data_IF_312736373299
#
_entry.id   IF_312736373299
#
_cell.length_a   1.000
_cell.length_b   1.000
_cell.length_c   1.000
_cell.angle_alpha   90.00
_cell.angle_beta   90.00
_cell.angle_gamma   90.00
#
_symmetry.space_group_name_H-M   'P 1'
#
loop_
_entity.id
_entity.type
_entity.pdbx_description
1 polymer ?
#
# COMPACT_ATOMS: atom_id res chain seq x y z
N UNK A 1 56.56 -17.92 -73.46
CA UNK A 1 55.50 -18.57 -74.25
C UNK A 1 54.99 -19.78 -73.22
N UNK A 2 53.38 -20.00 -73.63
CA UNK A 2 52.41 -20.38 -73.06
C UNK A 2 52.71 -21.99 -72.45
N UNK A 3 52.63 -22.13 -71.19
CA UNK A 3 51.68 -23.97 -70.70
C UNK A 3 50.73 -23.65 -69.40
N UNK A 4 49.87 -23.77 -69.74
CA UNK A 4 48.72 -24.52 -68.20
C UNK A 4 49.18 -25.69 -68.18
N UNK A 5 48.92 -26.25 -66.97
CA UNK A 5 47.30 -26.96 -66.52
C UNK A 5 47.01 -27.12 -65.00
N UNK A 6 45.84 -26.65 -64.73
CA UNK A 6 45.15 -28.12 -64.07
C UNK A 6 45.29 -28.18 -62.56
N UNK A 7 44.33 -27.62 -61.73
CA UNK A 7 43.72 -28.49 -60.96
C UNK A 7 42.49 -28.03 -60.11
N UNK A 8 41.20 -28.78 -60.08
CA UNK A 8 40.23 -28.60 -59.47
C UNK A 8 40.96 -28.26 -57.65
N UNK A 9 40.07 -28.07 -57.01
CA UNK A 9 39.32 -28.35 -55.47
C UNK A 9 39.13 -26.88 -54.85
N UNK A 10 37.81 -26.55 -54.50
CA UNK A 10 36.67 -27.04 -53.84
C UNK A 10 36.67 -26.71 -52.27
N UNK A 11 35.23 -25.94 -51.73
CA UNK A 11 34.84 -25.28 -50.70
C UNK A 11 34.95 -23.67 -50.76
N UNK A 12 34.16 -22.98 -51.49
CA UNK A 12 34.00 -21.42 -51.03
C UNK A 12 33.28 -21.75 -49.43
N UNK A 13 33.98 -21.32 -48.65
CA UNK A 13 32.68 -20.77 -47.32
C UNK A 13 32.96 -19.65 -47.47
N UNK A 14 31.53 -18.95 -47.47
CA UNK A 14 31.25 -17.58 -47.61
C UNK A 14 31.30 -17.07 -45.48
N UNK A 15 32.77 -16.91 -45.45
CA UNK A 15 32.35 -16.17 -43.84
C UNK A 15 31.79 -14.75 -44.25
N UNK A 16 30.31 -14.77 -43.55
CA UNK A 16 29.43 -13.87 -43.62
C UNK A 16 30.15 -13.30 -41.77
N UNK A 17 31.10 -11.89 -41.92
CA UNK A 17 31.63 -11.66 -40.43
C UNK A 17 30.06 -10.60 -39.74
N UNK A 18 29.62 -11.48 -39.49
CA UNK A 18 28.61 -10.34 -38.81
C UNK A 18 29.14 -10.23 -37.16
N UNK A 19 30.02 -8.97 -36.65
CA UNK A 19 30.56 -9.20 -35.26
C UNK A 19 29.43 -8.61 -33.99
N UNK A 20 29.46 -9.90 -33.17
CA UNK A 20 29.41 -10.06 -31.97
C UNK A 20 28.67 -8.65 -31.32
N UNK A 21 27.72 -8.46 -30.48
CA UNK A 21 27.93 -8.40 -28.82
C UNK A 21 26.51 -8.44 -27.94
N UNK A 22 26.59 -10.23 -27.01
CA UNK A 22 25.68 -10.05 -25.68
C UNK A 22 24.54 -10.49 -25.64
N UNK A 23 23.94 -11.50 -25.34
CA UNK A 23 23.93 -12.36 -24.97
C UNK A 23 22.66 -13.17 -24.29
N UNK A 24 22.78 -14.47 -24.43
CA UNK A 24 21.71 -15.67 -24.07
C UNK A 24 21.39 -15.48 -22.38
N UNK A 25 19.98 -15.68 -22.17
CA UNK A 25 19.71 -17.03 -21.15
C UNK A 25 18.55 -17.50 -21.00
N UNK A 26 18.81 -18.67 -21.20
CA UNK A 26 18.04 -19.92 -20.96
C UNK A 26 17.21 -19.95 -19.98
N UNK A 27 15.88 -20.39 -19.95
CA UNK A 27 15.18 -20.96 -18.70
C UNK A 27 14.42 -22.32 -19.14
N UNK A 28 15.02 -23.50 -18.70
CA UNK A 28 14.17 -24.50 -18.66
C UNK A 28 13.95 -24.42 -17.76
N UNK A 29 11.43 -24.45 -18.13
CA UNK A 29 10.94 -24.78 -17.05
C UNK A 29 9.60 -25.41 -17.17
N UNK A 30 9.15 -26.41 -16.76
CA UNK A 30 8.45 -27.56 -16.95
C UNK A 30 6.73 -26.95 -16.77
N UNK A 31 6.33 -27.40 -17.69
CA UNK A 31 4.60 -27.30 -17.90
C UNK A 31 3.88 -28.31 -17.32
N UNK A 32 3.39 -28.08 -16.43
CA UNK A 32 2.21 -28.44 -15.64
C UNK A 32 0.92 -28.02 -16.20
N UNK A 33 -0.44 -28.47 -16.70
CA UNK A 33 -1.58 -28.60 -17.08
C UNK A 33 -2.62 -28.26 -15.67
N UNK A 34 -2.87 -27.28 -15.12
CA UNK A 34 -4.15 -27.34 -13.86
C UNK A 34 -5.37 -27.41 -14.08
N UNK A 35 -6.15 -28.93 -13.98
CA UNK A 35 -7.30 -29.11 -14.14
C UNK A 35 -8.22 -28.01 -13.52
N UNK A 36 -9.04 -27.74 -14.38
CA UNK A 36 -10.29 -26.48 -13.71
C UNK A 36 -11.43 -27.77 -12.65
N UNK A 37 -11.72 -27.21 -11.77
CA UNK A 37 -12.48 -27.54 -10.78
C UNK A 37 -13.24 -26.46 -9.85
N UNK A 38 -14.73 -26.44 -10.35
CA UNK A 38 -15.61 -25.66 -9.65
C UNK A 38 -15.09 -25.04 -8.51
N UNK A 39 -15.41 -23.45 -8.41
CA UNK A 39 -15.43 -22.86 -7.33
C UNK A 39 -16.61 -22.08 -7.62
N UNK A 40 -17.79 -21.52 -7.18
CA UNK A 40 -18.80 -20.44 -7.57
C UNK A 40 -18.18 -19.34 -6.53
N UNK A 41 -19.19 -18.15 -6.84
CA UNK A 41 -19.65 -16.57 -5.83
C UNK A 41 -18.35 -15.82 -5.66
N UNK A 42 -17.62 -15.30 -6.77
CA UNK A 42 -17.71 -13.35 -6.72
C UNK A 42 -17.81 -12.94 -5.23
N UNK A 43 -16.27 -12.62 -4.80
CA UNK A 43 -16.08 -11.26 -4.42
C UNK A 43 -15.40 -10.57 -5.43
N UNK A 44 -15.31 -9.26 -5.38
CA UNK A 44 -14.43 -8.49 -6.34
C UNK A 44 -13.49 -8.15 -5.43
N UNK A 45 -12.30 -8.59 -6.19
CA UNK A 45 -10.75 -8.67 -5.86
C UNK A 45 -10.95 -7.08 -6.74
N UNK A 46 -10.78 -5.87 -5.56
CA UNK A 46 -10.84 -4.46 -6.02
C UNK A 46 -9.68 -4.94 -6.70
N UNK A 47 -9.42 -4.13 -8.19
CA UNK A 47 -8.62 -3.88 -8.76
C UNK A 47 -6.93 -3.88 -8.51
N UNK A 48 -6.26 -5.00 -8.66
CA UNK A 48 -4.59 -4.58 -8.70
C UNK A 48 -4.14 -3.57 -9.70
N UNK A 49 -4.23 -2.57 -9.42
CA UNK A 49 -3.76 -1.14 -10.59
C UNK A 49 -2.84 -0.25 -10.09
N UNK A 50 -1.67 -0.82 -9.51
CA UNK A 50 -0.24 -0.14 -8.77
C UNK A 50 0.66 0.26 -9.68
N UNK A 51 0.23 1.14 -10.62
CA UNK A 51 0.55 1.45 -11.78
C UNK A 51 1.87 0.60 -12.47
N UNK A 52 1.70 -0.50 -12.71
CA UNK A 52 2.83 -1.27 -13.65
C UNK A 52 4.20 -1.20 -12.81
N UNK A 53 4.81 -1.40 -11.55
CA UNK A 53 6.13 -1.47 -10.65
C UNK A 53 6.98 -0.52 -11.26
N UNK A 54 6.41 0.94 -11.15
CA UNK A 54 6.82 2.20 -11.16
C UNK A 54 8.20 2.73 -12.03
N UNK A 55 9.05 1.49 -12.13
CA UNK A 55 10.06 1.53 -12.94
C UNK A 55 10.84 0.01 -13.52
N UNK A 56 10.24 -0.84 -13.04
CA UNK A 56 11.32 -2.13 -13.09
C UNK A 56 10.97 -2.52 -14.41
N UNK A 57 11.41 -2.24 -15.72
CA UNK A 57 12.52 -2.70 -16.90
C UNK A 57 13.36 -2.02 -17.31
N UNK A 58 13.96 -1.51 -16.33
CA UNK A 58 15.46 -0.92 -16.41
C UNK A 58 16.14 -2.30 -15.48
N UNK A 59 16.57 -3.34 -16.42
CA UNK A 59 17.17 -4.58 -15.47
C UNK A 59 17.74 -4.89 -13.95
N UNK A 60 16.73 -5.93 -13.35
CA UNK A 60 17.55 -6.78 -12.93
C UNK A 60 16.03 -7.78 -12.14
N UNK A 61 16.07 -8.87 -12.64
CA UNK A 61 14.94 -9.79 -11.92
C UNK A 61 14.99 -9.79 -10.55
N UNK A 62 14.50 -9.23 -9.70
CA UNK A 62 14.47 -9.69 -8.02
C UNK A 62 12.96 -10.59 -7.96
N UNK A 63 13.36 -11.99 -8.10
CA UNK A 63 11.95 -13.41 -7.27
C UNK A 63 12.21 -12.69 -6.28
N UNK A 64 10.97 -11.69 -5.89
CA UNK A 64 10.38 -11.83 -4.24
C UNK A 64 9.15 -12.80 -5.05
N UNK A 65 9.61 -14.25 -3.91
CA UNK A 65 8.23 -15.14 -3.84
C UNK A 65 7.32 -14.12 -3.56
N UNK A 66 6.02 -14.75 -4.36
CA UNK A 66 4.53 -14.35 -3.65
C UNK A 66 4.78 -15.19 -2.16
N UNK A 67 4.68 -14.31 -1.48
CA UNK A 67 3.65 -14.29 0.36
C UNK A 67 2.14 -14.84 -0.33
N UNK A 68 1.32 -15.72 -0.94
CA UNK A 68 0.07 -16.22 -0.64
C UNK A 68 -0.15 -15.05 -0.31
N UNK A 69 -1.71 -14.50 0.80
CA UNK A 69 -2.27 -13.90 1.61
C UNK A 69 -2.02 -14.38 3.05
N UNK A 70 -1.25 -13.78 3.67
CA UNK A 70 -0.94 -14.13 5.20
C UNK A 70 -2.07 -14.51 5.61
N UNK A 71 -2.54 -15.83 6.18
CA UNK A 71 -4.04 -15.94 6.81
C UNK A 71 -4.34 -14.69 7.62
N UNK A 72 -5.19 -14.17 7.66
CA UNK A 72 -5.07 -12.79 8.71
C UNK A 72 -4.73 -13.63 10.39
N UNK A 73 -3.93 -13.69 10.46
CA UNK A 73 -3.36 -13.60 11.61
C UNK A 73 -3.85 -12.16 12.51
N UNK A 74 -4.82 -12.20 13.01
CA UNK A 74 -5.42 -11.05 13.94
C UNK A 74 -4.10 -10.45 14.85
N UNK A 75 -3.52 -9.67 14.18
CA UNK A 75 -2.97 -8.52 14.29
C UNK A 75 -2.75 -8.39 15.57
N UNK A 76 -1.67 -8.69 16.87
CA UNK A 76 -1.66 -8.72 18.28
C UNK A 76 -2.04 -6.87 18.64
N UNK A 77 -2.95 -7.04 18.76
CA UNK A 77 -3.52 -5.50 19.61
C UNK A 77 -2.27 -4.96 20.48
N UNK A 78 -1.29 -3.63 20.18
CA UNK A 78 -0.01 -3.56 21.45
C UNK A 78 -0.41 -3.50 22.71
N UNK A 79 0.62 -3.91 23.28
CA UNK A 79 1.00 -3.81 24.89
C UNK A 79 1.07 -2.19 24.88
N UNK A 80 -0.25 -1.48 25.08
CA UNK A 80 0.24 -0.04 25.75
C UNK A 80 1.01 0.18 27.26
N UNK A 81 1.96 0.68 27.19
CA UNK A 81 2.55 1.05 28.50
C UNK A 81 1.41 2.55 29.21
N UNK A 82 0.79 2.18 30.06
CA UNK A 82 0.65 3.00 31.51
C UNK A 82 0.14 4.63 31.08
N UNK A 83 -0.24 4.85 29.98
CA UNK A 83 -1.24 6.59 29.38
C UNK A 83 -2.17 6.50 29.10
N UNK A 84 -3.01 7.01 29.69
CA UNK A 84 -4.92 7.11 29.53
C UNK A 84 -4.66 7.36 28.37
N UNK A 85 -5.44 6.50 27.46
CA UNK A 85 -5.74 6.60 26.05
C UNK A 85 -6.38 7.95 26.06
N UNK A 86 -6.45 8.47 24.64
CA UNK A 86 -7.84 9.43 24.42
C UNK A 86 -7.27 10.42 24.93
N UNK A 87 -6.38 11.12 25.27
CA UNK A 87 -5.70 12.52 25.66
C UNK A 87 -5.92 13.36 24.30
N UNK A 88 -6.40 14.80 24.23
CA UNK A 88 -6.25 15.73 23.67
C UNK A 88 -5.02 16.37 23.06
N UNK A 89 -4.20 16.28 23.60
CA UNK A 89 -2.67 15.92 23.30
C UNK A 89 -2.47 15.03 22.34
N UNK A 90 -2.84 14.24 21.99
CA UNK A 90 -2.39 13.16 21.13
C UNK A 90 -4.02 13.10 20.18
N UNK A 91 -4.78 13.72 19.68
CA UNK A 91 -5.42 14.30 18.99
C UNK A 91 -4.54 14.95 17.70
N UNK A 92 -4.01 15.92 18.76
CA UNK A 92 -3.19 17.26 17.93
C UNK A 92 -2.11 16.56 16.89
N UNK A 93 -1.77 16.13 16.77
CA UNK A 93 -0.70 15.27 15.72
C UNK A 93 -1.44 14.82 14.55
N UNK A 94 -2.62 14.07 15.01
CA UNK A 94 -3.83 13.43 13.85
C UNK A 94 -4.47 14.73 13.05
N UNK A 95 -4.78 15.68 13.42
CA UNK A 95 -5.31 16.83 13.19
C UNK A 95 -4.56 17.94 12.24
N UNK A 96 -3.33 17.79 12.95
CA UNK A 96 -1.96 18.23 11.86
C UNK A 96 -1.70 17.75 10.51
N UNK A 97 -1.95 15.47 10.90
CA UNK A 97 -1.42 15.39 9.40
C UNK A 97 -2.74 15.78 8.76
N UNK A 98 -3.81 15.59 8.78
CA UNK A 98 -5.07 15.81 8.07
C UNK A 98 -5.36 17.19 7.49
N UNK A 99 -4.75 18.46 8.02
CA UNK A 99 -4.42 19.93 7.45
C UNK A 99 -3.47 20.11 6.47
N UNK A 100 -2.19 18.86 6.94
CA UNK A 100 -0.82 18.74 6.21
C UNK A 100 -1.77 18.35 4.65
N UNK A 101 -2.40 17.27 4.93
CA UNK A 101 -3.22 16.79 3.55
C UNK A 101 -4.41 17.30 2.54
N UNK A 102 -4.69 18.22 3.49
CA UNK A 102 -5.52 19.07 2.69
C UNK A 102 -4.74 20.21 2.12
N UNK A 103 -3.50 20.98 2.74
CA UNK A 103 -2.91 21.57 2.14
C UNK A 103 -1.93 21.25 0.39
N UNK A 104 -1.44 19.86 0.94
CA UNK A 104 -0.77 19.11 -0.41
C UNK A 104 -2.14 18.78 -1.52
N UNK A 105 -3.43 18.74 -1.23
CA UNK A 105 -4.37 18.86 -1.89
C UNK A 105 -4.68 20.09 -2.54
N UNK A 106 -4.37 21.33 -1.90
CA UNK A 106 -4.24 22.60 -2.67
C UNK A 106 -3.01 22.97 -3.67
N UNK A 107 -1.88 22.47 -3.40
CA UNK A 107 -0.78 21.72 -4.07
C UNK A 107 -1.24 21.54 -5.53
N UNK A 108 -1.84 20.08 -5.42
CA UNK A 108 -2.09 19.20 -6.36
C UNK A 108 -3.02 20.62 -7.24
N UNK A 109 -3.56 20.82 -6.74
CA UNK A 109 -4.98 21.43 -7.71
C UNK A 109 -4.14 22.54 -8.40
N UNK A 110 -2.71 23.61 -7.72
CA UNK A 110 -2.25 24.16 -8.71
C UNK A 110 -1.17 23.48 -9.43
N UNK A 111 -0.87 22.04 -9.56
CA UNK A 111 0.40 21.47 -10.47
C UNK A 111 1.31 21.41 -9.79
N UNK A 112 1.39 21.81 -7.97
CA UNK A 112 2.36 22.04 -7.35
C UNK A 112 2.92 20.25 -7.07
N UNK A 113 3.23 19.73 -7.84
CA UNK A 113 3.62 18.54 -7.09
C UNK A 113 4.67 18.06 -6.41
N UNK A 114 5.72 18.76 -6.76
CA UNK A 114 6.83 18.69 -5.74
C UNK A 114 6.20 19.72 -4.59
N UNK A 115 5.91 20.33 -4.38
CA UNK A 115 5.79 21.07 -3.15
C UNK A 115 4.47 20.07 -2.12
N UNK A 116 3.75 19.25 -2.84
CA UNK A 116 2.72 18.51 -2.20
C UNK A 116 3.90 17.25 -1.14
N UNK A 117 4.69 17.06 -2.06
CA UNK A 117 5.51 15.82 -2.17
C UNK A 117 6.42 15.96 -0.98
N UNK A 118 6.51 17.39 -0.77
CA UNK A 118 7.71 17.84 -0.02
C UNK A 118 7.11 17.94 1.45
N UNK A 119 6.10 18.21 1.46
CA UNK A 119 5.09 18.95 2.26
C UNK A 119 4.70 17.56 3.42
N UNK A 120 4.75 16.26 2.36
CA UNK A 120 3.76 14.88 2.95
C UNK A 120 5.20 14.21 3.84
N UNK A 121 6.60 14.32 3.19
CA UNK A 121 7.31 13.99 3.45
C UNK A 121 8.41 14.73 4.86
N UNK A 122 7.92 15.59 5.07
CA UNK A 122 8.15 16.27 6.65
C UNK A 122 7.59 15.47 7.56
N UNK A 123 6.52 15.16 7.24
CA UNK A 123 5.20 14.28 8.45
C UNK A 123 6.48 12.96 8.91
N UNK A 124 6.77 13.48 10.08
CA UNK A 124 7.39 12.16 10.45
C UNK A 124 6.70 10.15 10.78
N UNK A 125 5.47 10.55 10.95
CA UNK A 125 4.35 9.79 10.96
C UNK A 125 4.28 8.95 9.70
N UNK A 126 4.21 9.40 8.47
CA UNK A 126 3.85 9.11 6.76
C UNK A 126 5.17 8.00 6.39
N UNK A 127 6.76 7.92 7.49
CA UNK A 127 7.76 7.08 7.07
C UNK A 127 7.69 6.39 7.43
N UNK A 128 6.86 5.59 7.67
CA UNK A 128 6.72 4.20 7.87
C UNK A 128 5.21 3.81 8.63
N UNK A 129 5.01 2.85 8.39
CA UNK A 129 3.20 2.12 8.62
C UNK A 129 3.73 2.20 10.40
N UNK A 130 4.78 1.62 10.89
CA UNK A 130 4.78 1.53 12.20
C UNK A 130 5.00 3.11 12.82
N UNK A 131 5.24 3.99 12.70
CA UNK A 131 5.22 5.26 13.29
C UNK A 131 3.51 6.09 12.55
N UNK A 132 3.37 5.51 11.70
CA UNK A 132 1.84 5.71 11.12
C UNK A 132 0.74 5.23 13.05
N UNK A 133 1.05 3.57 12.52
CA UNK A 133 0.14 3.13 13.58
C UNK A 133 0.68 3.73 15.30
N UNK A 134 1.31 3.69 15.60
CA UNK A 134 2.07 4.59 16.92
C UNK A 134 1.09 5.98 17.40
N UNK A 135 1.34 6.58 15.77
CA UNK A 135 0.50 8.05 16.07
C UNK A 135 -1.25 7.69 16.35
N UNK A 136 -1.75 6.76 15.65
CA UNK A 136 -2.81 6.82 16.13
C UNK A 136 -3.39 5.65 17.41
N UNK A 137 -2.71 4.59 17.86
CA UNK A 137 -2.60 4.22 18.73
C UNK A 137 -1.97 4.67 20.12
N UNK A 138 -1.90 5.69 20.39
CA UNK A 138 -1.45 6.78 21.25
C UNK A 138 -3.23 7.45 21.51
N UNK A 139 -3.78 7.60 20.61
CA UNK A 139 -5.13 8.35 21.09
C UNK A 139 -6.43 7.31 20.80
N UNK A 140 -6.27 5.96 19.98
CA UNK A 140 -6.96 4.77 20.26
C UNK A 140 -7.40 4.03 21.40
N UNK A 141 -8.93 3.69 21.93
CA UNK A 141 -8.71 3.09 22.97
C UNK A 141 -8.01 2.04 23.17
N UNK A 142 -7.44 1.44 24.43
CA UNK A 142 -6.74 0.51 25.07
C UNK A 142 -7.67 -1.00 24.73
N UNK A 143 -6.79 -1.76 24.31
CA UNK A 143 -7.80 -2.89 24.57
C UNK A 143 -7.48 -3.49 25.93
N UNK A 144 -8.66 -3.39 26.75
CA UNK A 144 -8.48 -4.23 27.92
C UNK A 144 -8.11 -5.76 28.26
N UNK A 145 -7.47 -5.87 29.07
CA UNK A 145 -6.44 -7.58 29.51
C UNK A 145 -7.34 -8.56 28.95
N UNK A 146 -8.85 -8.20 29.70
CA UNK A 146 -10.21 -9.08 29.59
C UNK A 146 -10.66 -9.36 27.80
N UNK A 147 -10.54 -8.31 27.49
CA UNK A 147 -10.70 -7.93 25.72
C UNK A 147 -10.21 -8.71 24.82
N UNK A 148 -8.76 -8.63 25.37
CA UNK A 148 -7.73 -9.14 24.71
C UNK A 148 -7.79 -10.65 25.05
N UNK A 149 -7.94 -10.86 26.40
CA UNK A 149 -8.53 -12.38 26.65
C UNK A 149 -9.20 -13.19 26.31
N UNK A 150 -10.49 -12.33 25.96
CA UNK A 150 -11.75 -13.08 24.66
C UNK A 150 -11.32 -12.78 23.42
N UNK A 151 -10.56 -12.19 23.13
CA UNK A 151 -10.50 -12.09 21.52
C UNK A 151 -9.48 -13.15 21.20
N UNK A 152 -8.62 -13.47 22.19
CA UNK A 152 -7.98 -15.22 22.05
C UNK A 152 -8.37 -16.40 21.94
N UNK A 153 -9.61 -16.09 22.93
CA UNK A 153 -10.76 -17.28 23.10
C UNK A 153 -11.23 -17.25 22.17
N UNK A 154 -11.89 -16.42 21.48
CA UNK A 154 -13.10 -15.87 20.19
C UNK A 154 -12.53 -16.76 19.05
N UNK A 155 -11.02 -16.79 19.04
CA UNK A 155 -10.85 -17.26 18.04
C UNK A 155 -10.84 -19.16 17.85
N UNK A 156 -10.97 -19.95 19.52
CA UNK A 156 -11.39 -21.24 19.51
C UNK A 156 -13.16 -21.43 19.30
N UNK A 157 -14.06 -20.19 19.61
CA UNK A 157 -15.56 -20.19 19.33
C UNK A 157 -15.35 -20.19 18.03
N UNK A 158 -15.05 -19.32 16.87
CA UNK A 158 -15.52 -19.17 15.49
C UNK A 158 -15.00 -20.46 14.63
N UNK A 159 -13.98 -21.12 15.40
CA UNK A 159 -13.38 -22.56 14.50
C UNK A 159 -14.37 -23.46 15.08
N UNK A 160 -15.21 -23.31 16.15
CA UNK A 160 -16.03 -24.49 16.31
C UNK A 160 -17.83 -23.62 15.58
N UNK A 161 -17.81 -22.72 15.52
CA UNK A 161 -19.15 -21.90 14.40
C UNK A 161 -19.25 -22.44 13.09
N UNK A 162 -18.18 -22.01 12.45
CA UNK A 162 -17.73 -22.48 11.34
C UNK A 162 -18.06 -23.96 10.90
N UNK A 163 -17.47 -24.72 11.42
CA UNK A 163 -17.63 -25.97 11.59
C UNK A 163 -18.83 -26.69 12.16
N UNK A 164 -20.00 -25.97 12.72
CA UNK A 164 -21.23 -26.33 13.21
C UNK A 164 -22.50 -26.15 12.27
N UNK A 165 -22.31 -24.73 12.05
CA UNK A 165 -23.19 -24.03 10.50
C UNK A 165 -24.22 -23.16 12.17
N UNK A 166 -23.56 -22.96 12.97
CA UNK A 166 -24.49 -22.13 14.36
C UNK A 166 -25.13 -20.95 14.03
N UNK A 167 -26.06 -20.60 12.88
CA UNK A 167 -26.74 -19.33 12.43
C UNK A 167 -26.71 -18.20 13.98
N UNK A 168 -27.06 -19.02 15.02
CA UNK A 168 -27.22 -17.82 16.41
C UNK A 168 -26.34 -17.06 16.85
N UNK A 169 -25.49 -16.52 16.20
CA UNK A 169 -24.80 -15.13 16.29
C UNK A 169 -25.45 -14.06 15.95
N UNK A 170 -26.31 -12.84 16.91
CA UNK A 170 -26.48 -11.94 16.54
C UNK A 170 -25.54 -10.87 15.99
N UNK A 171 -26.03 -10.22 15.17
CA UNK A 171 -24.79 -9.29 14.69
C UNK A 171 -24.67 -8.26 15.29
N UNK A 172 -23.35 -8.66 16.16
CA UNK A 172 -22.37 -7.71 17.18
C UNK A 172 -22.33 -6.14 16.05
N UNK A 173 -22.43 -5.06 16.82
CA UNK A 173 -22.28 -4.43 15.93
C UNK A 173 -20.82 -3.29 16.73
N UNK A 174 -20.20 -3.48 15.19
CA UNK A 174 -18.55 -3.36 16.07
C UNK A 174 -18.30 -2.57 16.77
N UNK A 175 -17.18 -2.91 17.91
CA UNK A 175 -16.96 -2.07 18.75
C UNK A 175 -16.57 -1.09 18.19
N UNK A 176 -16.02 0.61 19.10
CA UNK A 176 -15.76 2.26 18.75
C UNK A 176 -14.27 1.99 18.36
N UNK A 177 -13.52 0.85 19.25
CA UNK A 177 -12.31 0.38 18.96
C UNK A 177 -12.17 -0.24 17.79
N UNK A 178 -13.18 -1.25 17.79
CA UNK A 178 -13.15 -1.81 15.80
C UNK A 178 -12.89 -1.09 14.79
N UNK A 179 -14.28 -0.11 14.87
CA UNK A 179 -14.09 1.19 13.70
C UNK A 179 -12.94 2.14 13.83
N UNK A 180 -12.18 2.27 15.20
CA UNK A 180 -11.24 3.08 15.23
C UNK A 180 -10.00 2.82 14.27
N UNK A 181 -9.49 1.41 14.50
CA UNK A 181 -8.67 0.27 13.56
C UNK A 181 -8.99 0.55 12.17
N UNK A 182 -10.36 0.29 11.80
CA UNK A 182 -10.70 0.04 10.33
C UNK A 182 -10.90 1.62 9.90
N UNK A 183 -10.83 2.73 10.69
CA UNK A 183 -10.65 3.97 9.96
C UNK A 183 -8.86 4.45 10.10
N UNK A 184 -8.46 3.98 10.72
CA UNK A 184 -6.86 4.14 11.11
C UNK A 184 -6.36 3.39 9.56
N UNK A 185 -7.00 2.15 9.59
CA UNK A 185 -6.72 1.11 8.22
C UNK A 185 -6.31 2.20 7.05
N UNK A 186 -8.18 2.53 6.87
CA UNK A 186 -8.01 3.02 5.75
C UNK A 186 -7.74 4.58 5.29
N UNK A 187 -7.07 5.27 6.19
CA UNK A 187 -6.63 6.09 6.00
C UNK A 187 -5.04 6.01 5.73
N UNK A 188 -4.56 4.98 6.44
CA UNK A 188 -3.16 4.38 5.81
C UNK A 188 -2.74 4.11 4.77
N UNK A 189 -3.74 3.43 3.71
CA UNK A 189 -4.12 3.08 2.67
C UNK A 189 -4.28 4.44 1.87
N UNK A 190 -5.27 5.07 2.16
CA UNK A 190 -5.34 6.15 1.31
C UNK A 190 -3.92 7.00 1.13
N UNK A 191 -2.94 7.57 1.95
CA UNK A 191 -2.15 8.09 2.23
C UNK A 191 -1.02 7.20 1.10
N UNK A 192 -0.89 5.86 1.66
CA UNK A 192 0.24 5.38 1.08
C UNK A 192 0.19 5.52 -0.36
N UNK A 193 -1.69 5.39 -1.15
CA UNK A 193 -2.05 5.58 -2.37
C UNK A 193 -1.52 7.02 -2.67
N UNK A 194 -1.74 7.71 -2.27
CA UNK A 194 -0.71 9.64 -2.42
C UNK A 194 0.47 9.39 -2.80
N UNK A 195 1.02 9.13 -1.52
CA UNK A 195 2.73 8.72 -1.62
C UNK A 195 3.07 8.48 -3.02
N UNK A 196 2.72 7.40 -3.16
CA UNK A 196 3.11 6.28 -3.97
C UNK A 196 3.03 7.00 -5.53
N UNK A 197 1.58 7.74 -5.60
CA UNK A 197 1.17 8.86 -7.06
C UNK A 197 2.26 9.77 -6.87
N UNK A 198 2.24 10.47 -5.90
CA UNK A 198 3.43 11.40 -6.04
C UNK A 198 4.81 11.33 -6.13
N UNK A 199 5.15 10.47 -6.00
CA UNK A 199 6.79 9.89 -6.26
C UNK A 199 6.54 9.23 -7.60
N UNK A 200 5.74 8.72 -8.32
CA UNK A 200 5.87 8.53 -9.53
C UNK A 200 5.36 9.55 -10.26
N UNK A 201 4.27 10.72 -10.01
CA UNK A 201 4.64 11.80 -10.92
C UNK A 201 5.87 12.56 -10.94
N UNK A 202 6.51 12.76 -9.75
CA UNK A 202 7.49 13.34 -9.26
C UNK A 202 9.07 12.92 -10.41
N UNK A 203 8.80 11.44 -10.91
CA UNK A 203 9.61 10.70 -11.62
C UNK A 203 9.40 10.77 -13.08
N UNK A 204 8.09 10.89 -13.26
CA UNK A 204 7.39 11.33 -14.80
C UNK A 204 7.64 12.86 -15.12
N UNK A 205 7.84 13.65 -14.36
CA UNK A 205 7.91 15.17 -14.42
C UNK A 205 9.19 15.81 -14.90
N UNK A 206 9.88 14.87 -14.45
CA UNK A 206 11.82 14.99 -14.54
C UNK A 206 11.78 14.52 -16.41
N UNK A 207 10.88 13.44 -16.95
CA UNK A 207 10.92 13.26 -18.13
C UNK A 207 9.96 13.99 -19.18
N UNK A 208 8.71 14.42 -18.71
CA UNK A 208 7.77 14.84 -19.96
C UNK A 208 7.00 16.29 -19.24
N UNK A 209 7.08 17.26 -20.30
CA UNK A 209 6.84 18.67 -19.99
C UNK A 209 5.02 18.66 -19.57
N UNK A 210 4.29 18.08 -19.44
CA UNK A 210 2.77 17.63 -18.98
C UNK A 210 2.33 16.39 -18.28
N UNK A 211 2.40 16.41 -16.81
CA UNK A 211 2.32 15.43 -15.84
C UNK A 211 0.77 15.57 -15.60
N UNK A 212 0.00 14.68 -15.97
CA UNK A 212 -1.29 14.66 -15.39
C UNK A 212 -1.46 13.80 -14.03
N UNK A 213 -1.83 14.88 -13.06
CA UNK A 213 -1.77 14.61 -11.67
C UNK A 213 -3.83 14.31 -11.42
N UNK A 214 -4.56 13.81 -12.06
CA UNK A 214 -5.66 13.66 -12.10
C UNK A 214 -5.61 12.24 -10.77
N UNK A 215 -5.13 11.56 -10.99
CA UNK A 215 -5.18 10.08 -9.66
C UNK A 215 -4.28 10.75 -8.65
N UNK A 216 -3.28 11.78 -8.41
CA UNK A 216 -2.84 12.14 -7.42
C UNK A 216 -4.10 13.01 -6.64
N UNK A 217 -5.03 13.93 -7.23
CA UNK A 217 -6.10 14.59 -6.66
C UNK A 217 -6.96 13.89 -6.23
N UNK A 218 -7.38 12.85 -6.92
CA UNK A 218 -8.23 11.92 -6.42
C UNK A 218 -8.26 11.20 -4.80
N UNK A 219 -6.56 10.39 -4.97
CA UNK A 219 -5.89 9.62 -3.99
C UNK A 219 -5.76 11.00 -2.84
N UNK A 220 -5.33 12.27 -2.76
CA UNK A 220 -5.55 13.16 -2.22
C UNK A 220 -6.96 13.71 -1.23
N UNK A 221 -7.95 13.61 -1.83
CA UNK A 221 -9.23 13.85 -1.46
C UNK A 221 -9.85 12.43 -0.74
N UNK A 222 -9.08 11.12 -1.39
CA UNK A 222 -9.62 10.01 -0.50
C UNK A 222 -9.13 10.23 1.01
N UNK A 223 -7.59 10.34 0.66
CA UNK A 223 -6.72 10.82 2.11
C UNK A 223 -7.27 11.57 3.35
N UNK A 224 -7.57 13.10 2.80
CA UNK A 224 -8.57 13.84 3.70
C UNK A 224 -9.85 13.44 4.11
N UNK A 225 -10.92 12.39 3.59
CA UNK A 225 -11.99 12.43 3.85
C UNK A 225 -11.63 11.25 4.96
N UNK A 226 -10.28 9.79 4.67
CA UNK A 226 -10.53 9.04 5.27
C UNK A 226 -9.93 9.60 6.60
N UNK A 227 -9.29 10.60 6.79
CA UNK A 227 -8.71 10.80 8.20
C UNK A 227 -9.88 12.18 8.78
N UNK A 228 -11.09 12.53 7.93
CA UNK A 228 -11.98 13.50 8.62
C UNK A 228 -12.40 12.48 9.01
N UNK A 229 -12.68 10.61 8.30
CA UNK A 229 -13.91 10.09 9.00
C UNK A 229 -13.09 9.01 10.22
N UNK A 230 -11.67 8.97 10.47
CA UNK A 230 -11.31 8.78 11.58
C UNK A 230 -11.19 9.88 12.46
N UNK A 231 -10.89 11.40 12.31
CA UNK A 231 -11.79 11.80 13.28
C UNK A 231 -13.02 12.25 14.02
N UNK A 232 -13.94 11.88 12.84
CA UNK A 232 -15.60 11.68 13.56
C UNK A 232 -15.66 10.60 14.51
N UNK A 233 -14.80 9.44 14.90
CA UNK A 233 -15.30 8.66 15.70
C UNK A 233 -14.54 9.11 17.36
N UNK A 234 -13.92 10.77 17.36
CA UNK A 234 -13.75 11.57 18.47
C UNK A 234 -14.86 11.95 18.91
N UNK A 235 -14.72 12.88 20.02
CA UNK A 235 -15.65 13.86 20.59
C UNK A 235 -15.35 14.88 19.87
N UNK A 236 -16.58 15.44 19.41
CA UNK A 236 -16.50 16.73 18.57
C UNK A 236 -15.38 18.31 19.01
N UNK A 237 -16.07 17.79 20.78
CA UNK A 237 -15.18 19.17 21.48
C UNK A 237 -13.63 19.04 21.54
N UNK A 238 -13.33 17.53 21.27
CA UNK A 238 -11.83 17.18 21.33
C UNK A 238 -11.43 17.68 20.21
N UNK A 239 -11.77 17.81 18.79
CA UNK A 239 -11.11 17.47 17.90
C UNK A 239 -11.40 19.32 17.40
N UNK A 240 -12.20 20.08 17.67
CA UNK A 240 -12.31 21.51 17.76
C UNK A 240 -11.15 22.15 18.50
N UNK A 241 -10.86 21.54 19.78
CA UNK A 241 -9.47 21.76 20.65
C UNK A 241 -8.34 21.71 20.41
N UNK A 242 -8.64 20.31 19.20
CA UNK A 242 -6.92 19.87 19.02
C UNK A 242 -6.88 20.79 17.57
N UNK A 243 -8.08 21.00 16.93
CA UNK A 243 -7.94 22.02 15.36
C UNK A 243 -6.97 23.72 16.08
N UNK A 244 -7.87 23.84 17.18
CA UNK A 244 -7.47 25.46 17.63
C UNK A 244 -5.78 25.20 18.01
N UNK A 245 -5.43 24.81 18.92
CA UNK A 245 -4.08 23.75 19.48
C UNK A 245 -3.00 23.48 17.78
N UNK A 246 -3.53 22.59 17.19
CA UNK A 246 -2.55 22.71 15.98
C UNK A 246 -2.90 24.30 14.96
N UNK A 247 -3.36 24.99 15.40
CA UNK A 247 -3.31 26.16 14.62
C UNK A 247 -2.78 27.32 15.29
N UNK A 248 -2.39 27.57 16.23
CA UNK A 248 -1.38 28.16 16.68
C UNK A 248 -0.01 27.92 17.24
#
# INVERSE_FOLDING_TARGET
ARKSPSAMSGASAIRRVLWLAFGSFAVDGFVAPLRAGNLPSTQLFHSCDRRAYVAASGSLVGFWALQGPEPARAKSIPDGQGGKAGQLADLVPIVQLQRQVEQAGTFLKAGQITDALALLRREPALRSRKSFDELFDRYSERVSAKTRAMNSAAFITYYEEVRYSDTRLEDKEPTKQALQYQRRNEAYLALDNLLAELEYLQTEASASASVDAADARKYGKEAAEALKEYLALAPQEDVEKARALAAG
#
